data_IF_011534551371
#
_entry.id   IF_011534551371
#
_cell.length_a   1.000
_cell.length_b   1.000
_cell.length_c   1.000
_cell.angle_alpha   90.00
_cell.angle_beta   90.00
_cell.angle_gamma   90.00
#
_symmetry.space_group_name_H-M   'P 1'
#
loop_
_entity.id
_entity.type
_entity.pdbx_description
1 polymer ?
#
# COMPACT_ATOMS: atom_id res chain seq x y z
N UNK A 1 3.23 -8.66 13.36
CA UNK A 1 3.61 -7.62 13.92
C UNK A 1 4.36 -7.18 12.78
N UNK A 2 3.93 -5.60 12.47
CA UNK A 2 3.77 -4.47 11.43
C UNK A 2 5.30 -4.25 11.46
N UNK A 3 5.99 -5.15 10.52
CA UNK A 3 7.38 -4.52 10.92
C UNK A 3 8.21 -3.47 10.16
N UNK A 4 8.73 -2.12 9.96
CA UNK A 4 8.98 -1.40 9.23
C UNK A 4 10.13 -2.06 8.87
N UNK A 5 10.73 -1.93 7.25
CA UNK A 5 11.61 -2.28 6.66
C UNK A 5 12.77 -1.77 7.12
N UNK A 6 13.76 -2.97 6.97
CA UNK A 6 14.90 -2.21 7.50
C UNK A 6 15.43 -1.04 6.84
N UNK A 7 15.16 -0.75 5.15
CA UNK A 7 15.56 -0.21 4.66
C UNK A 7 14.74 1.63 4.79
N UNK A 8 13.41 1.67 5.84
CA UNK A 8 13.02 2.43 5.55
C UNK A 8 13.50 4.18 5.42
N UNK A 9 14.64 4.07 7.12
CA UNK A 9 15.10 5.49 6.95
C UNK A 9 16.21 6.02 6.39
N UNK A 10 16.75 5.27 5.45
CA UNK A 10 17.87 4.83 4.51
C UNK A 10 17.51 5.36 3.39
N UNK A 11 16.27 4.77 2.74
CA UNK A 11 15.51 5.10 1.39
C UNK A 11 15.19 6.70 1.39
N UNK A 12 14.21 7.28 2.86
CA UNK A 12 13.86 8.43 3.08
C UNK A 12 14.85 9.60 3.04
N UNK A 13 16.25 8.75 3.93
CA UNK A 13 17.55 9.76 3.73
C UNK A 13 17.96 10.33 2.36
N UNK A 14 18.29 8.92 1.68
CA UNK A 14 18.42 9.09 0.24
C UNK A 14 17.45 10.15 -1.07
N UNK A 15 16.52 9.81 -0.71
CA UNK A 15 15.41 10.74 -1.27
C UNK A 15 15.11 12.02 -1.02
N UNK A 16 16.04 12.59 0.20
CA UNK A 16 15.75 13.84 1.16
C UNK A 16 16.65 14.94 0.54
N UNK A 17 17.96 14.24 0.12
CA UNK A 17 18.98 13.83 -0.38
C UNK A 17 19.09 14.77 -2.11
N UNK A 18 18.47 13.89 -2.88
CA UNK A 18 18.05 13.74 -4.37
C UNK A 18 17.33 14.98 -4.72
N UNK A 19 16.43 15.11 -3.87
CA UNK A 19 15.03 16.15 -4.45
C UNK A 19 14.53 17.06 -3.19
N UNK A 20 14.68 18.37 -3.13
CA UNK A 20 14.37 19.24 -2.47
C UNK A 20 12.81 19.41 -2.40
N UNK A 21 11.81 19.05 -2.89
CA UNK A 21 10.22 19.10 -2.81
C UNK A 21 10.05 17.93 -2.34
N UNK A 22 10.65 16.88 -3.10
CA UNK A 22 10.63 15.80 -2.24
C UNK A 22 11.11 15.58 -0.68
N UNK A 23 11.73 16.48 -0.42
CA UNK A 23 12.28 16.49 1.16
C UNK A 23 10.72 17.08 1.82
N UNK A 24 10.74 18.53 1.48
CA UNK A 24 9.35 19.25 2.46
C UNK A 24 8.46 18.38 1.66
N UNK A 25 8.21 17.25 0.76
CA UNK A 25 6.55 16.64 0.68
C UNK A 25 7.04 15.44 2.29
N UNK A 26 8.08 14.53 2.25
CA UNK A 26 8.57 13.85 3.52
C UNK A 26 8.09 14.59 4.84
N UNK A 27 9.13 15.83 5.21
CA UNK A 27 9.08 16.57 5.95
C UNK A 27 7.60 16.88 6.83
N UNK A 28 6.63 17.32 5.54
CA UNK A 28 5.15 17.77 6.00
C UNK A 28 4.40 16.91 5.75
N UNK A 29 4.35 15.45 5.43
CA UNK A 29 3.54 14.31 5.28
C UNK A 29 4.14 12.94 5.83
N UNK A 30 4.65 13.19 6.81
CA UNK A 30 5.21 11.81 7.53
C UNK A 30 4.07 10.99 8.20
N UNK A 31 3.74 10.10 7.19
CA UNK A 31 2.89 8.73 7.50
C UNK A 31 3.15 8.01 8.16
N UNK A 32 2.64 7.02 8.47
CA UNK A 32 3.11 5.37 9.28
C UNK A 32 4.36 4.76 8.07
N UNK A 33 4.86 4.18 8.69
CA UNK A 33 6.01 3.26 7.70
C UNK A 33 5.30 2.30 7.21
N UNK A 34 5.98 2.13 5.97
CA UNK A 34 5.05 1.06 4.60
C UNK A 34 5.30 -0.09 5.30
N UNK A 35 4.74 -1.14 5.66
CA UNK A 35 3.90 -2.51 6.10
C UNK A 35 3.98 -3.29 5.17
N UNK A 36 3.84 -4.53 5.19
CA UNK A 36 3.39 -5.93 4.20
C UNK A 36 2.45 -6.65 5.37
N UNK A 37 0.94 -6.50 4.29
CA UNK A 37 0.00 -7.49 5.01
C UNK A 37 0.01 -8.62 5.35
N UNK A 38 1.67 -9.41 5.22
CA UNK A 38 1.58 -10.52 5.09
C UNK A 38 0.82 -12.01 4.30
N UNK A 39 -0.43 -11.58 3.64
CA UNK A 39 -0.99 -12.27 2.90
C UNK A 39 -0.62 -11.96 1.25
N UNK A 40 0.11 -12.85 0.85
CA UNK A 40 0.69 -12.41 -0.79
C UNK A 40 -0.78 -12.66 -1.95
N UNK A 41 -1.12 -14.06 -1.63
CA UNK A 41 -2.39 -14.32 -2.61
C UNK A 41 -3.12 -13.43 -2.34
N UNK A 42 -3.74 -13.00 -1.59
CA UNK A 42 -4.94 -12.21 -1.25
C UNK A 42 -4.61 -10.66 -1.81
N UNK A 43 -3.21 -10.43 -1.95
CA UNK A 43 -2.85 -8.65 -2.39
C UNK A 43 -2.16 -8.76 -3.76
N UNK A 44 -2.24 -10.33 -4.14
CA UNK A 44 -2.28 -10.52 -5.33
C UNK A 44 -3.51 -10.54 -6.56
N UNK A 45 -4.57 -11.08 -6.00
CA UNK A 45 -5.70 -10.82 -6.26
C UNK A 45 -6.39 -9.71 -6.23
N UNK A 46 -6.53 -9.10 -4.98
CA UNK A 46 -6.52 -7.86 -5.01
C UNK A 46 -6.34 -6.10 -5.76
N UNK A 47 -4.83 -6.99 -6.54
CA UNK A 47 -4.35 -5.85 -7.24
C UNK A 47 -4.81 -5.88 -8.60
N UNK A 48 -5.34 -7.42 -9.29
CA UNK A 48 -5.90 -8.01 -10.13
C UNK A 48 -7.34 -7.71 -10.23
N UNK A 49 -7.71 -7.71 -8.79
CA UNK A 49 -9.48 -6.97 -9.18
C UNK A 49 -9.53 -4.97 -9.15
N UNK A 50 -8.59 -4.77 -8.46
CA UNK A 50 -8.44 -3.09 -8.71
C UNK A 50 -7.67 -2.61 -9.77
N UNK A 51 -6.89 -3.02 -11.13
CA UNK A 51 -6.74 -2.62 -12.23
C UNK A 51 -7.76 -1.91 -13.21
N UNK A 52 -7.56 -0.59 -13.50
CA UNK A 52 -8.32 0.16 -14.35
C UNK A 52 -9.47 0.98 -14.09
N UNK A 53 -10.10 0.85 -12.95
CA UNK A 53 -10.59 1.22 -11.96
C UNK A 53 -10.34 1.78 -10.41
N UNK A 54 -11.41 3.13 -10.04
CA UNK A 54 -11.62 3.84 -8.98
C UNK A 54 -11.14 3.02 -7.36
N UNK A 55 -10.39 3.27 -6.56
CA UNK A 55 -9.99 3.09 -5.33
C UNK A 55 -11.53 1.80 -4.45
N UNK A 56 -12.51 2.93 -4.89
CA UNK A 56 -13.99 2.96 -4.62
C UNK A 56 -15.01 1.24 -5.00
N UNK A 57 -14.29 1.51 -7.07
CA UNK A 57 -14.73 0.38 -7.36
C UNK A 57 -14.13 -0.97 -7.25
N UNK A 58 -13.12 -1.09 -7.26
CA UNK A 58 -12.24 -2.17 -6.26
C UNK A 58 -12.95 -2.41 -5.14
N UNK A 59 -12.90 -1.73 -3.83
CA UNK A 59 -13.50 -2.48 -3.13
C UNK A 59 -14.90 -2.82 -2.95
N UNK A 60 -15.90 -2.09 -3.72
CA UNK A 60 -17.03 -2.67 -3.94
C UNK A 60 -17.37 -3.80 -4.56
N UNK A 61 -16.53 -3.65 -5.53
CA UNK A 61 -15.98 -5.74 -6.42
C UNK A 61 -15.49 -6.98 -4.75
N UNK A 62 -14.56 -5.83 -4.45
CA UNK A 62 -13.61 -7.13 -3.42
C UNK A 62 -14.71 -7.31 -2.89
N UNK A 63 -15.57 -6.66 -2.07
CA UNK A 63 -16.80 -7.25 -1.28
C UNK A 63 -17.34 -8.11 -1.78
N UNK A 64 -17.85 -8.00 -2.94
CA UNK A 64 -19.02 -8.34 -3.67
C UNK A 64 -18.31 -10.10 -3.57
N UNK A 65 -16.78 -9.75 -3.97
CA UNK A 65 -16.09 -11.19 -4.24
C UNK A 65 -15.99 -12.32 -2.93
N UNK A 66 -15.75 -11.43 -1.67
CA UNK A 66 -15.45 -12.42 -0.57
C UNK A 66 -16.68 -12.81 -0.05
N UNK A 67 -18.15 -12.39 0.01
CA UNK A 67 -19.07 -12.27 0.32
C UNK A 67 -19.26 -13.45 -0.21
N UNK A 68 -19.59 -13.86 -1.80
CA UNK A 68 -19.73 -15.02 -2.22
C UNK A 68 -18.56 -16.06 -2.29
N UNK A 69 -17.33 -16.37 -1.59
CA UNK A 69 -16.51 -16.97 -1.38
C UNK A 69 -17.03 -17.57 0.21
N UNK A 70 -17.50 -16.75 1.37
CA UNK A 70 -18.18 -17.21 2.09
C UNK A 70 -19.35 -17.82 2.34
N UNK A 71 -20.00 -18.10 1.23
CA UNK A 71 -21.75 -18.70 0.66
C UNK A 71 -21.02 -20.17 0.23
N UNK A 72 -20.13 -20.32 0.15
CA UNK A 72 -19.66 -21.66 -0.59
C UNK A 72 -19.13 -22.65 0.83
#
# INVERSE_FOLDING_TARGET
>A
MKTTPSYWEEAKAHLRKSDSIIAELIDQYEEPPLHSKGELFETLVRSIVGQQISAIAADAIWNRLTNRMEAI
#
